data_IF_201438233759
#
_entry.id   IF_201438233759
#
_cell.length_a   1.000
_cell.length_b   1.000
_cell.length_c   1.000
_cell.angle_alpha   90.00
_cell.angle_beta   90.00
_cell.angle_gamma   90.00
#
_symmetry.space_group_name_H-M   'P 1'
#
loop_
_entity.id
_entity.type
_entity.pdbx_description
1 polymer ?
#
# COMPACT_ATOMS: atom_id res chain seq x y z
N UNK A 1 -9.65 9.58 -15.89
CA UNK A 1 -10.21 8.80 -15.58
C UNK A 1 -9.42 7.91 -13.80
N UNK A 2 -7.56 8.04 -14.27
CA UNK A 2 -8.01 7.31 -12.78
C UNK A 2 -7.65 7.86 -11.58
N UNK A 3 -7.90 9.48 -12.01
CA UNK A 3 -8.46 10.37 -10.70
C UNK A 3 -9.33 10.17 -9.99
N UNK A 4 -10.42 10.36 -11.06
CA UNK A 4 -12.30 10.01 -10.37
C UNK A 4 -12.11 8.90 -9.90
N UNK A 5 -11.99 7.98 -10.13
CA UNK A 5 -11.82 6.53 -9.56
C UNK A 5 -10.98 6.67 -8.18
N UNK A 6 -10.02 7.16 -8.15
CA UNK A 6 -8.98 7.48 -6.80
C UNK A 6 -10.09 8.70 -5.84
N UNK A 7 -11.06 9.68 -6.32
CA UNK A 7 -11.46 10.23 -5.96
C UNK A 7 -13.08 9.54 -4.85
N UNK A 8 -13.28 8.40 -6.16
CA UNK A 8 -14.69 7.80 -5.55
C UNK A 8 -14.46 6.96 -4.49
N UNK A 9 -12.85 6.58 -4.71
CA UNK A 9 -12.01 5.39 -3.69
C UNK A 9 -11.93 5.98 -2.26
N UNK A 10 -11.23 7.06 -2.55
CA UNK A 10 -11.14 8.02 -0.79
C UNK A 10 -12.38 8.22 -0.55
N UNK A 11 -13.11 8.85 -0.75
CA UNK A 11 -14.85 8.94 -0.39
C UNK A 11 -15.23 7.81 0.52
N UNK A 12 -15.49 6.36 -0.56
CA UNK A 12 -15.38 4.90 0.43
C UNK A 12 -14.48 4.51 1.55
N UNK A 13 -13.47 5.10 1.31
CA UNK A 13 -12.71 4.38 2.38
C UNK A 13 -13.02 5.40 3.61
N UNK A 14 -13.24 7.05 3.27
CA UNK A 14 -13.56 7.31 4.97
C UNK A 14 -14.65 6.80 5.32
N UNK A 15 -15.37 6.35 4.56
CA UNK A 15 -16.81 5.74 5.21
C UNK A 15 -16.35 4.34 5.67
N UNK A 16 -15.99 3.85 5.20
CA UNK A 16 -15.11 2.40 5.78
C UNK A 16 -14.59 2.60 7.08
N UNK A 17 -13.43 3.85 6.77
CA UNK A 17 -12.95 4.07 8.33
C UNK A 17 -13.61 4.50 9.18
N UNK A 18 -14.47 5.28 8.90
CA UNK A 18 -15.63 6.00 10.32
C UNK A 18 -16.31 4.72 11.03
N UNK A 19 -16.72 3.28 10.04
CA UNK A 19 -16.85 2.19 11.05
C UNK A 19 -16.45 1.30 11.76
N UNK A 20 -15.18 1.23 10.91
CA UNK A 20 -14.12 -0.47 11.01
C UNK A 20 -12.95 0.45 11.76
N UNK A 21 -12.40 1.26 11.72
CA UNK A 21 -11.21 2.21 11.89
C UNK A 21 -10.00 2.23 10.85
N UNK A 22 -9.58 3.45 10.97
CA UNK A 22 -8.32 3.18 9.95
C UNK A 22 -7.85 2.61 9.85
N UNK A 23 -6.94 1.66 10.31
CA UNK A 23 -6.08 0.68 10.70
C UNK A 23 -6.56 -0.73 9.86
N UNK A 24 -7.76 -0.67 10.50
CA UNK A 24 -8.72 -1.83 9.78
C UNK A 24 -8.20 -1.82 8.41
N UNK A 25 -9.26 -0.71 8.13
CA UNK A 25 -9.66 -0.54 6.22
C UNK A 25 -8.14 -0.39 5.37
N UNK A 26 -6.86 0.06 6.41
CA UNK A 26 -5.51 0.30 5.80
C UNK A 26 -5.25 -1.07 4.97
N UNK A 27 -5.31 -1.96 6.04
CA UNK A 27 -4.99 -3.81 5.80
C UNK A 27 -6.02 -4.18 4.73
N UNK A 28 -6.98 -3.79 5.22
CA UNK A 28 -8.35 -4.89 4.53
C UNK A 28 -7.82 -4.76 3.28
N UNK A 29 -7.42 -2.93 2.08
CA UNK A 29 -7.46 -2.84 1.23
C UNK A 29 -5.67 -3.24 0.40
N UNK A 30 -4.72 -3.17 1.22
CA UNK A 30 -3.46 -3.64 1.03
C UNK A 30 -3.75 -5.07 1.15
N UNK A 31 -3.85 -5.71 2.26
CA UNK A 31 -4.03 -7.32 1.76
C UNK A 31 -3.93 -7.86 0.30
N UNK A 32 -5.45 -7.81 0.00
CA UNK A 32 -5.57 -8.70 -1.17
C UNK A 32 -4.86 -7.42 -2.20
N UNK A 33 -4.67 -6.16 -2.30
CA UNK A 33 -4.04 -5.75 -3.02
C UNK A 33 -2.22 -6.40 -3.56
N UNK A 34 -1.78 -7.00 -2.48
CA UNK A 34 -0.42 -6.83 -2.15
C UNK A 34 -0.41 -9.22 -2.44
N UNK A 35 -1.44 -9.51 -2.20
CA UNK A 35 -1.68 -11.04 -2.74
C UNK A 35 -1.79 -10.61 -4.22
N UNK A 36 -2.22 -10.22 -4.76
CA UNK A 36 -2.93 -9.96 -6.33
C UNK A 36 -1.27 -9.38 -6.93
N UNK A 37 -0.75 -8.60 -6.61
CA UNK A 37 0.96 -8.18 -7.05
C UNK A 37 1.87 -9.69 -7.13
N UNK A 38 1.54 -10.30 -5.92
CA UNK A 38 2.60 -12.17 -5.86
C UNK A 38 1.48 -12.82 -7.01
N UNK A 39 0.52 -12.70 -7.17
CA UNK A 39 0.05 -13.57 -8.32
C UNK A 39 0.02 -12.97 -9.77
N UNK A 40 0.52 -11.98 -9.90
CA UNK A 40 0.94 -11.92 -11.04
C UNK A 40 1.75 -12.45 -12.21
N UNK A 41 2.99 -12.61 -11.68
CA UNK A 41 4.14 -13.69 -12.23
C UNK A 41 3.47 -14.91 -12.29
N UNK A 42 3.08 -15.60 -11.57
CA UNK A 42 1.80 -17.07 -11.81
C UNK A 42 1.14 -17.40 -12.73
N UNK A 43 0.42 -16.18 -13.56
CA UNK A 43 -0.43 -16.01 -14.91
C UNK A 43 0.29 -16.81 -15.90
N UNK A 44 -0.49 -18.41 -16.06
CA UNK A 44 -0.02 -18.94 -17.23
C UNK A 44 0.11 -18.14 -18.88
N UNK A 45 -0.29 -16.64 -18.91
CA UNK A 45 -0.59 -16.21 -19.86
C UNK A 45 -0.60 -14.78 -19.84
N UNK A 46 -0.55 -13.93 -20.77
CA UNK A 46 -0.47 -12.25 -20.55
C UNK A 46 -1.76 -11.49 -20.13
N UNK A 47 -3.00 -12.12 -21.00
CA UNK A 47 -4.31 -11.75 -20.56
C UNK A 47 -4.55 -11.56 -19.30
N UNK A 48 -4.25 -12.50 -18.28
CA UNK A 48 -4.60 -13.15 -17.18
C UNK A 48 -3.71 -12.62 -16.28
N UNK A 49 -2.12 -12.05 -16.70
CA UNK A 49 -1.29 -11.60 -16.24
C UNK A 49 -1.98 -9.88 -15.87
N UNK A 50 -2.77 -9.19 -17.19
CA UNK A 50 -2.91 -7.55 -17.56
C UNK A 50 -4.01 -7.62 -16.46
N UNK A 51 -5.10 -9.04 -16.34
CA UNK A 51 -6.34 -8.68 -15.48
C UNK A 51 -6.25 -8.62 -13.76
N UNK A 52 -5.46 -8.98 -13.38
CA UNK A 52 -4.79 -9.87 -12.12
C UNK A 52 -4.10 -8.17 -11.86
N UNK A 53 -3.16 -7.73 -12.53
CA UNK A 53 -2.66 -6.29 -12.11
C UNK A 53 -3.65 -5.11 -12.30
N UNK A 54 -4.55 -5.16 -13.28
CA UNK A 54 -5.85 -4.29 -13.15
C UNK A 54 -6.55 -4.17 -12.04
N UNK A 55 -6.90 -5.64 -11.55
CA UNK A 55 -7.90 -5.66 -10.40
C UNK A 55 -7.24 -5.14 -9.18
N UNK A 56 -5.70 -5.46 -9.28
CA UNK A 56 -4.67 -4.55 -8.40
C UNK A 56 -4.96 -3.08 -8.12
N UNK A 57 -4.71 -2.99 -9.05
CA UNK A 57 -5.27 -1.52 -8.96
C UNK A 57 -6.14 -0.63 -9.09
N UNK A 58 -7.59 -1.53 -9.13
CA UNK A 58 -8.86 -0.81 -8.71
C UNK A 58 -8.73 -0.94 -7.09
N UNK A 59 -7.75 -1.59 -6.43
CA UNK A 59 -7.73 -1.77 -4.89
C UNK A 59 -7.13 -0.82 -4.01
N UNK A 60 -5.62 -0.85 -4.76
CA UNK A 60 -4.48 -0.02 -4.39
C UNK A 60 -4.67 1.06 -4.49
N UNK A 61 -5.60 1.64 -5.32
CA UNK A 61 -5.77 3.08 -4.92
C UNK A 61 -6.16 3.95 -3.94
N UNK A 62 -6.48 2.94 -2.90
CA UNK A 62 -7.13 3.23 -1.79
C UNK A 62 -6.32 4.29 -0.73
N UNK A 63 -5.17 3.60 -0.65
CA UNK A 63 -3.44 3.59 -0.23
C UNK A 63 -3.22 5.35 0.61
N UNK A 64 -3.62 6.27 -0.88
CA UNK A 64 -3.16 7.33 -0.67
C UNK A 64 -3.56 8.70 0.43
N UNK A 65 -4.98 8.65 -0.12
CA UNK A 65 -6.01 9.34 1.06
C UNK A 65 -5.76 8.53 2.47
N UNK A 66 -5.88 7.43 2.76
CA UNK A 66 -6.24 7.35 4.01
C UNK A 66 -5.27 7.20 4.77
N UNK A 67 -3.53 7.07 4.30
CA UNK A 67 -2.65 7.30 5.11
C UNK A 67 -1.78 8.51 5.43
N UNK A 68 -2.43 9.44 4.55
CA UNK A 68 -2.55 10.72 4.61
C UNK A 68 -3.58 11.84 6.21
N UNK A 69 -4.56 10.57 5.88
CA UNK A 69 -5.61 11.41 7.08
C UNK A 69 -5.25 10.39 8.02
N UNK A 70 -4.99 9.19 8.35
CA UNK A 70 -4.29 8.91 9.48
C UNK A 70 -3.09 9.65 10.18
N UNK A 71 -2.55 10.10 9.21
CA UNK A 71 -1.27 10.71 9.93
C UNK A 71 -1.70 12.03 10.23
N UNK A 72 -2.06 12.72 10.15
CA UNK A 72 -3.53 13.96 10.54
C UNK A 72 -3.79 14.09 11.78
N UNK A 73 -4.55 12.51 12.02
CA UNK A 73 -5.36 12.42 13.13
C UNK A 73 -4.61 11.73 14.26
N UNK A 74 -3.18 11.30 13.94
CA UNK A 74 -2.68 10.84 14.71
C UNK A 74 -0.99 11.69 15.31
N UNK A 75 -1.34 12.90 14.90
CA UNK A 75 0.56 13.54 14.67
C UNK A 75 -0.15 15.12 15.10
N UNK A 76 0.06 15.70 16.07
CA UNK A 76 -0.05 17.32 16.54
C UNK A 76 0.05 17.83 15.32
N UNK A 77 -0.73 19.15 15.10
CA UNK A 77 -0.57 20.01 14.12
C UNK A 77 1.09 20.99 13.99
N UNK A 78 1.80 21.03 15.02
CA UNK A 78 2.91 21.46 15.04
C UNK A 78 3.97 20.26 14.46
N UNK A 79 3.78 19.19 14.51
CA UNK A 79 4.81 18.11 14.05
C UNK A 79 4.22 17.51 12.86
N UNK A 80 2.98 17.97 12.32
CA UNK A 80 2.89 17.40 11.04
C UNK A 80 3.38 17.57 9.71
N UNK A 81 4.48 18.43 9.83
CA UNK A 81 5.27 19.06 9.09
C UNK A 81 6.80 18.04 9.02
N UNK A 82 7.42 17.55 10.58
CA UNK A 82 8.39 16.73 10.81
C UNK A 82 7.90 15.44 10.38
N UNK A 83 6.88 15.14 10.97
CA UNK A 83 6.25 13.60 10.25
C UNK A 83 6.15 13.49 8.62
N UNK A 84 5.73 14.10 8.00
CA UNK A 84 5.76 14.26 6.95
C UNK A 84 7.24 14.71 6.41
N UNK A 85 7.95 14.94 6.71
CA UNK A 85 9.07 15.53 6.31
C UNK A 85 10.17 14.23 6.53
N UNK A 86 9.86 13.35 7.60
CA UNK A 86 10.41 11.99 7.64
C UNK A 86 9.61 11.03 6.56
N UNK A 87 8.68 11.29 6.95
CA UNK A 87 7.72 9.89 5.82
C UNK A 87 8.64 10.16 4.36
N UNK A 88 8.33 11.24 4.47
CA UNK A 88 8.80 11.52 2.48
C UNK A 88 10.42 11.18 1.93
N UNK A 89 11.57 11.21 3.15
CA UNK A 89 12.48 10.83 3.12
C UNK A 89 12.64 9.14 3.21
N UNK A 90 12.21 8.64 4.13
CA UNK A 90 11.84 7.24 3.80
C UNK A 90 11.46 6.76 2.53
N UNK A 91 10.12 7.40 2.07
CA UNK A 91 9.60 7.05 0.60
C UNK A 91 10.59 7.51 -0.26
N UNK A 92 11.62 8.44 -0.45
CA UNK A 92 11.94 8.65 -1.75
C UNK A 92 13.90 7.79 -1.31
N UNK A 93 14.13 7.53 -0.63
CA UNK A 93 15.19 6.49 -0.34
C UNK A 93 15.02 5.47 -0.98
N UNK A 94 13.56 4.74 -0.18
CA UNK A 94 13.07 3.36 -0.73
C UNK A 94 13.13 3.64 -2.45
N UNK A 95 12.33 4.12 -2.54
CA UNK A 95 12.61 4.95 -4.01
C UNK A 95 13.50 4.87 -4.95
N UNK A 96 14.35 5.13 -4.38
CA UNK A 96 15.69 5.50 -5.32
C UNK A 96 16.16 4.21 -4.73
N UNK A 97 16.69 3.34 -4.21
CA UNK A 97 17.74 2.17 -4.15
C UNK A 97 16.46 0.91 -4.43
N UNK A 98 15.21 1.10 -4.84
CA UNK A 98 14.35 -0.32 -5.22
C UNK A 98 15.01 -0.33 -6.65
N UNK A 99 14.66 0.37 -7.88
CA UNK A 99 15.15 0.17 -9.34
C UNK A 99 17.06 -0.79 -9.34
N UNK A 100 17.82 -0.31 -8.07
CA UNK A 100 18.91 -1.02 -8.45
C UNK A 100 18.65 -2.83 -8.20
N UNK A 101 18.35 -3.06 -7.22
CA UNK A 101 17.63 -4.47 -6.81
C UNK A 101 16.58 -5.00 -7.81
N UNK A 102 15.77 -4.30 -8.23
CA UNK A 102 14.77 -4.68 -9.43
C UNK A 102 15.65 -4.98 -10.74
N UNK A 103 16.63 -4.17 -11.44
CA UNK A 103 16.88 -4.59 -12.32
C UNK A 103 18.22 -5.72 -12.14
N UNK A 104 18.33 -5.99 -11.02
CA UNK A 104 19.65 -6.75 -10.71
C UNK A 104 19.22 -8.86 -11.11
N UNK A 105 17.40 -8.14 -10.63
CA UNK A 105 16.36 -9.54 -10.76
C UNK A 105 16.18 -9.70 -11.86
N UNK A 106 15.63 -8.51 -13.14
CA UNK A 106 14.74 -8.48 -13.94
C UNK A 106 16.07 -8.95 -15.61
N UNK A 107 17.49 -8.65 -14.59
CA UNK A 107 18.21 -9.19 -15.97
C UNK A 107 18.80 -10.41 -16.18
N UNK A 108 17.60 -11.31 -14.91
CA UNK A 108 17.80 -12.52 -15.17
C UNK A 108 16.67 -13.70 -15.36
N UNK A 109 16.38 -13.96 -16.19
CA UNK A 109 15.29 -14.94 -16.73
C UNK A 109 14.80 -15.59 -15.48
N UNK A 110 15.66 -15.76 -14.68
CA UNK A 110 15.21 -16.76 -13.85
C UNK A 110 14.46 -16.06 -12.17
N UNK A 111 14.75 -14.82 -12.08
CA UNK A 111 14.75 -14.27 -11.07
C UNK A 111 13.60 -13.01 -11.49
N UNK A 112 13.00 -13.25 -12.49
CA UNK A 112 12.15 -12.44 -12.50
C UNK A 112 11.11 -12.01 -11.93
N UNK A 113 10.41 -13.07 -11.11
CA UNK A 113 9.87 -13.23 -10.19
C UNK A 113 9.63 -12.62 -8.64
N UNK A 114 10.70 -12.35 -8.44
CA UNK A 114 11.40 -12.24 -7.38
C UNK A 114 10.86 -10.96 -7.03
N UNK A 115 11.24 -9.24 -7.93
CA UNK A 115 10.24 -8.31 -7.47
C UNK A 115 9.03 -8.47 -6.72
N UNK A 116 8.46 -9.13 -7.52
CA UNK A 116 6.69 -9.08 -7.28
C UNK A 116 6.52 -9.81 -5.96
N UNK A 117 7.24 -11.10 -5.66
CA UNK A 117 7.39 -11.79 -4.07
C UNK A 117 8.07 -10.57 -3.26
N UNK A 118 8.93 -10.46 -3.20
CA UNK A 118 9.77 -9.22 -2.19
C UNK A 118 8.61 -8.02 -2.24
N UNK A 119 8.24 -7.59 -3.38
CA UNK A 119 7.34 -5.87 -2.79
C UNK A 119 5.95 -6.96 -2.01
N UNK A 120 5.30 -7.67 -2.49
CA UNK A 120 4.13 -7.61 -2.41
C UNK A 120 4.35 -8.06 -0.90
N UNK A 121 5.47 -9.03 -0.57
CA UNK A 121 5.23 -9.96 1.05
C UNK A 121 5.94 -9.51 2.08
N UNK A 122 7.11 -8.06 1.64
CA UNK A 122 7.49 -6.88 2.35
C UNK A 122 6.01 -5.98 2.93
N UNK A 123 5.40 -5.82 2.24
CA UNK A 123 4.41 -5.18 2.10
C UNK A 123 3.14 -5.60 3.27
N UNK A 124 3.05 -6.68 3.12
CA UNK A 124 1.88 -7.76 4.02
C UNK A 124 2.36 -7.42 5.57
N UNK A 125 3.97 -7.90 5.34
CA UNK A 125 4.83 -7.99 6.71
C UNK A 125 4.53 -6.82 7.13
N UNK A 126 4.79 -5.60 6.66
CA UNK A 126 4.03 -4.41 7.34
C UNK A 126 2.92 -4.21 7.60
N UNK A 127 1.99 -4.73 6.72
CA UNK A 127 0.22 -4.38 7.01
C UNK A 127 0.31 -4.88 8.58
N UNK A 128 0.64 -6.53 8.47
CA UNK A 128 0.35 -7.10 9.87
C UNK A 128 0.57 -6.96 10.87
N UNK A 129 2.33 -6.19 10.43
CA UNK A 129 3.12 -5.07 12.11
C UNK A 129 2.32 -4.55 12.60
N UNK A 130 2.21 -3.37 11.18
CA UNK A 130 1.01 -2.14 11.74
C UNK A 130 0.09 -2.60 12.53
N UNK A 131 -1.13 -3.65 12.07
CA UNK A 131 -2.05 -4.03 12.24
C UNK A 131 -1.70 -4.66 13.78
N UNK A 132 -1.15 -5.53 14.19
CA UNK A 132 -0.98 -6.20 15.33
C UNK A 132 -0.22 -4.76 16.49
N UNK A 133 0.33 -3.85 16.15
CA UNK A 133 1.30 -2.80 16.99
C UNK A 133 0.23 -1.77 17.17
N UNK A 134 -1.09 -1.70 16.94
CA UNK A 134 -2.13 -0.56 16.68
C UNK A 134 -3.44 -1.25 16.70
N UNK A 135 -3.88 -2.44 16.67
CA UNK A 135 -5.04 -3.42 16.76
C UNK A 135 -5.78 -2.42 18.65
N UNK A 136 -5.01 -2.23 19.33
CA UNK A 136 -5.18 -1.94 20.52
C UNK A 136 -4.96 -0.51 20.70
N UNK A 137 -4.69 0.38 19.64
CA UNK A 137 -4.96 1.66 20.03
C UNK A 137 -5.53 2.26 19.43
N UNK A 138 -6.79 2.52 19.81
CA UNK A 138 -8.24 3.53 19.42
C UNK A 138 -7.54 4.57 19.17
N UNK A 139 -7.89 5.30 17.99
CA UNK A 139 -7.10 6.69 18.16
C UNK A 139 -8.14 7.36 18.75
N UNK A 140 -8.02 8.60 19.05
CA UNK A 140 -8.84 9.56 20.02
C UNK A 140 -10.28 10.17 19.10
N UNK A 141 -10.25 9.97 17.81
CA UNK A 141 -11.54 10.14 17.12
C UNK A 141 -12.04 8.98 16.69
N UNK A 142 -12.12 8.32 17.49
CA UNK A 142 -13.11 6.56 17.16
C UNK A 142 -13.93 7.10 18.65
#
# INVERSE_FOLDING_TARGET
MANILAAVSALAAARVAARIGLIRTMVFTHLPSNVLLILVPLMPNLPLAIAVLLLRFSISQMDVPTRQSYTMAVVSPDELSAAAGITGVARTTGAALSPMFTGMFLANAALWNIPFFLAGGLKIIYDLSLYRSFKAVRPPEE
#
